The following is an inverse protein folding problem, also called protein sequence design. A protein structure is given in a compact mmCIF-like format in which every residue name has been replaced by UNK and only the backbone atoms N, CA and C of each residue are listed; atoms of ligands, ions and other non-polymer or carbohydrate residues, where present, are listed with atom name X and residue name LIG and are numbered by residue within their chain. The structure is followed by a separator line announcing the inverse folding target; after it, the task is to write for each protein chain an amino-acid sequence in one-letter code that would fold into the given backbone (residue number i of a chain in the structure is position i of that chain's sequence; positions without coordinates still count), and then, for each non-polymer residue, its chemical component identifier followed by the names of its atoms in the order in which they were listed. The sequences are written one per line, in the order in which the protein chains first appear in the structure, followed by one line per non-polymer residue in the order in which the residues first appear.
data_IF_493392508943
#
_entry.id   IF_493392508943
#
_cell.length_a   1.000
_cell.length_b   1.000
_cell.length_c   1.000
_cell.angle_alpha   90.00
_cell.angle_beta   90.00
_cell.angle_gamma   90.00
#
_symmetry.space_group_name_H-M   'P 1'
#
loop_
_entity.id
_entity.type
_entity.pdbx_description
1 polymer ?
#
# COMPACT_ATOMS: atom_id res chain seq x y z
N UNK A 1 -3.53 5.66 -9.16
CA UNK A 1 -2.75 6.37 -10.08
C UNK A 1 -2.20 7.03 -8.93
N UNK A 2 -0.58 6.52 -8.39
CA UNK A 2 0.59 6.47 -7.38
C UNK A 2 0.74 7.97 -7.54
N UNK A 3 0.55 8.97 -8.22
CA UNK A 3 0.78 10.78 -8.32
C UNK A 3 -0.40 11.50 -7.37
N UNK A 4 -1.51 10.51 -7.65
CA UNK A 4 -2.51 11.65 -7.32
C UNK A 4 -2.74 11.39 -5.81
N UNK A 5 -2.29 9.96 -5.24
CA UNK A 5 -2.15 9.78 -3.37
C UNK A 5 -1.13 10.67 -3.16
N UNK A 6 -0.28 10.72 -3.82
CA UNK A 6 1.19 11.70 -3.22
C UNK A 6 0.67 13.01 -3.03
N UNK A 7 -0.23 13.79 -4.31
CA UNK A 7 -0.09 15.26 -3.74
C UNK A 7 -1.28 15.19 -2.62
N UNK A 8 -2.10 14.39 -2.23
CA UNK A 8 -3.03 14.88 -1.22
C UNK A 8 -2.28 14.56 -0.20
N UNK A 9 -1.88 13.40 -0.02
CA UNK A 9 -1.07 13.07 1.30
C UNK A 9 0.15 14.49 1.63
N UNK A 10 0.85 15.14 0.79
CA UNK A 10 1.20 16.66 0.82
C UNK A 10 0.76 17.75 0.93
N UNK A 11 -0.40 17.69 1.12
CA UNK A 11 -1.20 18.90 1.41
C UNK A 11 -1.78 18.66 2.47
N UNK A 12 -2.04 17.43 3.46
CA UNK A 12 -2.57 16.64 4.57
C UNK A 12 -1.40 17.50 5.40
N UNK A 13 -0.08 16.81 5.20
CA UNK A 13 0.89 17.43 6.12
C UNK A 13 1.31 18.79 6.07
N UNK A 14 0.95 19.52 4.59
CA UNK A 14 1.31 20.73 5.07
C UNK A 14 0.16 21.45 5.96
N UNK A 15 -0.92 21.19 6.40
CA UNK A 15 -2.17 21.36 7.00
C UNK A 15 -1.49 21.09 8.51
N UNK A 16 -1.66 19.86 8.41
CA UNK A 16 -0.89 19.42 9.97
C UNK A 16 0.56 20.05 10.47
N UNK A 17 1.31 20.89 9.55
CA UNK A 17 2.42 21.51 9.97
C UNK A 17 2.03 22.89 10.56
N UNK A 18 0.52 23.14 9.59
CA UNK A 18 0.28 24.84 10.44
C UNK A 18 -0.14 24.84 11.90
N UNK A 19 -0.77 23.47 11.92
CA UNK A 19 -1.34 23.54 12.96
C UNK A 19 -0.91 23.12 14.25
N UNK A 20 0.68 22.64 14.16
CA UNK A 20 1.33 22.39 14.96
C UNK A 20 2.16 23.52 14.96
N UNK A 21 2.57 24.70 14.58
CA UNK A 21 3.06 25.66 14.32
C UNK A 21 2.39 26.59 14.80
N UNK A 22 1.03 26.74 14.75
CA UNK A 22 -0.04 27.99 15.08
C UNK A 22 0.13 28.89 14.44
N UNK A 23 -0.04 28.58 12.77
CA UNK A 23 0.01 29.80 12.37
C UNK A 23 -1.32 30.01 11.66
N UNK A 24 -1.48 31.31 11.01
CA UNK A 24 -2.72 31.95 10.77
C UNK A 24 -3.37 30.80 9.83
N UNK A 25 -4.53 30.76 9.72
CA UNK A 25 -5.70 29.94 8.98
C UNK A 25 -5.28 28.42 8.96
N UNK A 26 -4.41 28.12 10.60
CA UNK A 26 -4.06 26.73 10.74
C UNK A 26 -5.07 25.55 10.65
N UNK A 27 -6.54 25.76 11.24
CA UNK A 27 -7.57 24.89 11.30
C UNK A 27 -8.51 25.07 9.85
N UNK A 28 -8.15 25.97 9.13
CA UNK A 28 -8.71 26.26 7.55
C UNK A 28 -7.90 25.47 6.58
N UNK A 29 -6.12 25.10 6.86
CA UNK A 29 -5.64 24.85 5.94
C UNK A 29 -5.72 23.01 5.69
N UNK A 30 -5.87 22.78 7.64
CA UNK A 30 -5.64 21.40 8.14
C UNK A 30 -7.09 21.01 7.41
N UNK A 31 -8.26 21.44 7.50
CA UNK A 31 -9.70 21.37 6.60
C UNK A 31 -9.47 20.95 5.36
N UNK A 32 -8.95 21.95 4.70
CA UNK A 32 -8.27 21.59 3.36
C UNK A 32 -7.90 20.49 3.17
N UNK A 33 -6.98 20.05 3.79
CA UNK A 33 -6.06 18.87 3.56
C UNK A 33 -6.77 17.91 3.59
N UNK A 34 -7.76 17.54 4.87
CA UNK A 34 -8.51 16.35 5.46
C UNK A 34 -9.38 16.04 4.71
N UNK A 35 -10.22 17.39 4.16
CA UNK A 35 -11.52 16.88 2.77
C UNK A 35 -10.94 16.51 1.78
N UNK A 36 -9.49 17.21 0.97
CA UNK A 36 -8.88 16.40 0.21
C UNK A 36 -8.47 14.81 0.03
N UNK A 37 -8.00 14.76 1.56
CA UNK A 37 -7.61 13.14 1.83
C UNK A 37 -9.25 12.12 1.78
N UNK A 38 -9.88 12.87 2.09
CA UNK A 38 -11.36 11.77 2.52
C UNK A 38 -11.78 11.39 0.97
N UNK A 39 -12.00 12.58 -0.10
CA UNK A 39 -12.20 12.56 -1.19
C UNK A 39 -11.17 11.84 -2.09
N UNK A 40 -10.10 11.94 -1.88
CA UNK A 40 -9.36 10.62 -2.83
C UNK A 40 -9.14 9.40 -1.75
N UNK A 41 -9.31 9.22 -0.58
CA UNK A 41 -9.92 8.15 -0.36
C UNK A 41 -11.34 7.34 -0.66
N UNK A 42 -11.70 8.56 -0.87
CA UNK A 42 -13.42 7.89 -1.37
C UNK A 42 -13.48 7.23 -2.44
N UNK A 43 -12.56 8.06 -3.57
CA UNK A 43 -12.74 7.33 -4.76
C UNK A 43 -11.98 5.90 -4.99
N UNK A 44 -10.65 5.96 -4.33
CA UNK A 44 -9.97 4.69 -4.14
C UNK A 44 -10.67 3.87 -4.19
N UNK A 45 -11.65 3.31 -3.24
CA UNK A 45 -12.72 2.21 -3.31
C UNK A 45 -13.15 2.07 -4.48
N UNK A 46 -13.27 2.56 -5.38
CA UNK A 46 -13.54 2.75 -6.75
C UNK A 46 -12.82 2.15 -8.04
N UNK A 47 -11.09 2.01 -7.46
CA UNK A 47 -10.54 1.66 -8.07
C UNK A 47 -10.05 0.17 -7.99
N UNK A 48 -9.58 -0.58 -9.37
CA UNK A 48 -9.77 -2.07 -9.00
C UNK A 48 -8.34 -2.47 -8.65
N UNK A 49 -8.03 -3.37 -7.60
CA UNK A 49 -7.36 -4.14 -6.73
C UNK A 49 -5.70 -3.90 -8.27
N UNK A 50 -4.65 -3.11 -7.85
CA UNK A 50 -3.61 -3.37 -8.48
C UNK A 50 -3.14 -4.61 -9.00
N UNK A 51 -3.01 -5.04 -9.39
CA UNK A 51 -2.37 -6.61 -10.10
C UNK A 51 -1.39 -6.88 -9.55
N UNK A 52 -1.58 -8.02 -8.85
CA UNK A 52 0.02 -8.03 -7.92
C UNK A 52 0.51 -9.06 -8.75
N UNK A 53 2.12 -8.49 -9.19
CA UNK A 53 2.90 -9.11 -10.27
C UNK A 53 3.32 -10.67 -9.90
N UNK A 54 3.28 -11.29 -10.86
CA UNK A 54 3.51 -12.69 -10.90
C UNK A 54 5.09 -12.88 -10.70
N UNK A 55 5.62 -13.18 -9.46
CA UNK A 55 7.02 -12.88 -9.26
C UNK A 55 7.34 -14.45 -9.85
N UNK A 56 6.27 -15.41 -9.41
CA UNK A 56 6.73 -16.78 -10.16
C UNK A 56 7.42 -16.58 -11.67
N UNK A 57 6.88 -15.55 -12.40
CA UNK A 57 7.17 -15.72 -13.88
C UNK A 57 8.87 -15.62 -14.15
N UNK A 58 9.26 -14.32 -12.86
CA UNK A 58 10.68 -13.88 -13.15
C UNK A 58 11.82 -14.82 -12.65
N UNK A 59 10.92 -15.39 -11.38
CA UNK A 59 11.59 -16.03 -10.50
C UNK A 59 10.75 -17.64 -9.77
N UNK A 60 11.26 -18.52 -11.07
CA UNK A 60 10.25 -19.69 -11.01
C UNK A 60 10.76 -20.32 -9.63
N UNK A 61 12.33 -19.95 -9.02
CA UNK A 61 12.11 -21.03 -7.67
C UNK A 61 10.86 -20.16 -6.04
N UNK A 62 9.74 -19.59 -6.57
CA UNK A 62 8.84 -18.87 -5.97
C UNK A 62 8.06 -19.78 -6.09
N UNK A 63 7.75 -20.13 -7.10
CA UNK A 63 6.41 -21.41 -7.51
C UNK A 63 6.15 -21.99 -6.55
N UNK A 64 5.08 -22.40 -6.14
CA UNK A 64 5.14 -23.97 -5.26
C UNK A 64 4.66 -25.17 -6.09
N UNK A 65 6.08 -24.98 -6.22
CA UNK A 65 5.99 -26.78 -7.17
C UNK A 65 6.33 -27.91 -6.08
N UNK A 66 4.72 -28.08 -5.96
CA UNK A 66 4.72 -29.46 -4.56
C UNK A 66 5.48 -30.51 -5.36
N UNK A 67 6.10 -30.77 -6.13
CA UNK A 67 6.72 -31.70 -6.81
C UNK A 67 8.45 -32.16 -6.59
N UNK A 68 8.66 -30.47 -5.99
CA UNK A 68 10.15 -30.39 -5.96
C UNK A 68 10.75 -31.02 -4.36
N UNK A 69 11.12 -32.39 -4.62
CA UNK A 69 11.59 -32.88 -2.83
C UNK A 69 12.63 -32.09 -2.08
N UNK A 70 13.20 -30.91 -3.09
CA UNK A 70 14.00 -29.87 -2.14
C UNK A 70 13.30 -29.07 -1.34
N UNK A 71 11.74 -29.01 -1.67
CA UNK A 71 10.78 -27.49 -1.27
C UNK A 71 10.61 -28.14 -0.12
N UNK A 72 10.70 -29.33 -0.04
CA UNK A 72 9.77 -30.17 1.13
C UNK A 72 10.23 -29.80 2.52
N UNK A 73 8.83 -29.29 3.62
CA UNK A 73 9.31 -28.89 4.88
C UNK A 73 9.86 -30.58 5.11
N UNK A 74 10.83 -30.15 6.28
CA UNK A 74 11.07 -31.43 6.74
C UNK A 74 10.04 -32.27 7.76
N UNK A 75 9.49 -32.11 7.74
CA UNK A 75 7.76 -32.70 8.35
C UNK A 75 7.43 -33.59 7.58
N UNK A 76 7.52 -32.91 6.23
CA UNK A 76 6.81 -33.64 5.23
C UNK A 76 7.52 -34.84 4.45
N UNK A 77 8.94 -34.89 4.61
CA UNK A 77 10.10 -36.00 4.30
C UNK A 77 10.02 -36.95 5.18
N UNK A 78 8.97 -36.80 6.88
CA UNK A 78 9.23 -37.82 7.58
C UNK A 78 7.97 -38.35 7.28
N UNK A 79 6.96 -38.19 6.81
CA UNK A 79 5.65 -38.59 6.25
C UNK A 79 5.19 -39.16 5.31
N UNK A 80 6.56 -39.22 4.20
CA UNK A 80 6.61 -40.27 2.82
C UNK A 80 7.73 -41.66 3.13
N UNK A 81 8.03 -41.37 4.12
CA UNK A 81 9.61 -42.45 4.58
C UNK A 81 8.99 -43.37 5.41
#
# INVERSE_FOLDING_TARGET
MPKLYGWGAAIVILGALFKIEHLPFASEMLIVGLGMEAIIFFFSAFEKPHEEYEWERAYPELGHDMTDPANMSPAQQLDEA
#
